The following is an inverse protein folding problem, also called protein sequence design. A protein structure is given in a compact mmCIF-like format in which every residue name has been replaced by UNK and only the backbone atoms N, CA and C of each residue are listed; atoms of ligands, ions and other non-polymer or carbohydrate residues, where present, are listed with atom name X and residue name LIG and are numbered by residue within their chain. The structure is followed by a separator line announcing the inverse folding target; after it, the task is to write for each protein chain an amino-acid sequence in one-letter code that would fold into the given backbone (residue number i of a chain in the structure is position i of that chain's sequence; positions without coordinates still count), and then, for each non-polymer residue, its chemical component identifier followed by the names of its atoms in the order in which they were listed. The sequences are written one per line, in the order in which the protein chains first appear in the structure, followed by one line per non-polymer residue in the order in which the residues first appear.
data_IF_187406141525
#
_entry.id   IF_187406141525
#
_cell.length_a   1.000
_cell.length_b   1.000
_cell.length_c   1.000
_cell.angle_alpha   90.00
_cell.angle_beta   90.00
_cell.angle_gamma   90.00
#
_symmetry.space_group_name_H-M   'P 1'
#
loop_
_entity.id
_entity.type
_entity.pdbx_description
1 polymer ?
#
# COMPACT_ATOMS: atom_id res chain seq x y z
N UNK A 1 28.09 49.02 8.35
CA UNK A 1 29.39 47.81 8.16
C UNK A 1 28.85 46.67 7.72
N UNK A 2 28.33 45.94 6.43
CA UNK A 2 28.40 45.02 6.04
C UNK A 2 30.02 44.64 5.75
N UNK A 3 30.02 43.30 6.88
CA UNK A 3 31.17 42.49 6.33
C UNK A 3 31.38 41.80 5.82
N UNK A 4 31.73 41.87 3.95
CA UNK A 4 31.92 40.60 3.75
C UNK A 4 32.73 39.39 4.32
N UNK A 5 31.55 38.61 4.65
CA UNK A 5 31.80 37.16 5.08
C UNK A 5 31.40 36.42 3.60
N UNK A 6 33.08 36.00 3.54
CA UNK A 6 32.96 35.12 2.43
C UNK A 6 33.10 33.80 2.80
N UNK A 7 31.70 33.28 2.62
CA UNK A 7 31.75 31.68 3.22
C UNK A 7 32.32 30.54 2.35
N UNK A 8 32.65 29.92 2.89
CA UNK A 8 33.62 28.59 2.52
C UNK A 8 33.55 27.92 1.92
N UNK A 9 33.66 26.88 0.74
CA UNK A 9 33.14 26.33 0.30
C UNK A 9 32.78 25.25 0.63
N UNK A 10 33.00 24.69 1.71
CA UNK A 10 32.65 23.56 2.81
C UNK A 10 31.54 24.06 3.86
N UNK A 11 31.42 25.40 4.12
CA UNK A 11 30.29 25.95 4.65
C UNK A 11 28.99 25.79 3.45
N UNK A 12 29.61 26.22 2.41
CA UNK A 12 28.67 26.48 1.55
C UNK A 12 27.79 25.34 1.45
N UNK A 13 28.29 24.10 0.94
CA UNK A 13 28.47 22.60 0.93
C UNK A 13 27.04 22.24 1.94
N UNK A 14 28.03 22.46 3.07
CA UNK A 14 27.14 22.23 4.56
C UNK A 14 25.68 22.99 4.29
N UNK A 15 25.74 23.89 4.19
CA UNK A 15 24.32 25.08 4.42
C UNK A 15 23.53 24.40 3.24
N UNK A 16 23.48 24.13 1.69
CA UNK A 16 23.23 23.25 0.98
C UNK A 16 22.31 22.30 1.21
N UNK A 17 22.71 21.17 1.77
CA UNK A 17 22.78 19.98 2.11
C UNK A 17 21.99 20.50 3.27
N UNK A 18 21.58 21.16 4.19
CA UNK A 18 20.93 21.73 5.20
C UNK A 18 19.57 22.05 4.14
N UNK A 19 19.69 22.92 3.53
CA UNK A 19 18.65 23.31 2.59
C UNK A 19 17.95 22.62 1.87
N UNK A 20 18.46 22.05 1.11
CA UNK A 20 17.64 20.50 0.74
C UNK A 20 17.20 19.68 1.90
N UNK A 21 17.51 19.60 2.90
CA UNK A 21 17.22 18.59 3.99
C UNK A 21 15.99 18.99 4.25
N UNK A 22 15.49 20.75 3.99
CA UNK A 22 14.43 21.27 4.35
C UNK A 22 13.26 21.81 3.08
N UNK A 23 12.65 20.37 2.77
CA UNK A 23 11.92 20.43 1.03
C UNK A 23 10.91 21.43 1.44
N UNK A 24 10.56 22.62 2.03
CA UNK A 24 9.64 23.63 2.62
C UNK A 24 9.89 24.88 1.45
N UNK A 25 10.72 24.90 1.20
CA UNK A 25 11.37 26.08 0.30
C UNK A 25 11.49 25.68 -1.56
N UNK A 26 10.81 24.86 -1.70
CA UNK A 26 10.33 24.25 -3.15
C UNK A 26 9.20 25.71 -3.65
N UNK A 27 9.37 26.96 -3.74
CA UNK A 27 8.03 27.44 -4.48
C UNK A 27 7.26 26.77 -5.36
N UNK A 28 6.05 26.51 -5.03
CA UNK A 28 4.90 25.96 -5.33
C UNK A 28 4.76 26.82 -6.67
N UNK A 29 5.08 26.83 -7.62
CA UNK A 29 5.17 27.81 -9.15
C UNK A 29 3.07 27.89 -8.98
N UNK A 30 2.95 29.10 -8.21
CA UNK A 30 1.79 29.78 -8.20
C UNK A 30 1.54 30.00 -9.68
N UNK A 31 0.64 29.32 -10.32
CA UNK A 31 -0.09 29.98 -11.78
C UNK A 31 -1.26 30.84 -10.97
N UNK A 32 -0.75 31.88 -11.13
CA UNK A 32 -1.98 32.92 -10.53
C UNK A 32 -2.78 33.11 -11.98
N UNK A 33 -4.04 31.92 -11.66
CA UNK A 33 -5.00 31.98 -12.49
C UNK A 33 -5.99 32.94 -11.58
N UNK A 34 -5.87 33.99 -13.19
CA UNK A 34 -6.42 35.60 -13.05
C UNK A 34 -7.98 35.55 -11.62
N UNK A 35 -7.86 35.87 -10.78
CA UNK A 35 -9.15 36.91 -10.57
C UNK A 35 -10.95 36.29 -10.09
N UNK A 36 -10.88 35.07 -9.89
CA UNK A 36 -12.03 34.09 -9.85
C UNK A 36 -12.03 34.19 -8.14
N UNK A 37 -13.25 34.63 -7.45
CA UNK A 37 -13.39 34.37 -6.18
C UNK A 37 -13.77 32.88 -6.20
N UNK A 38 -14.19 32.54 -7.09
CA UNK A 38 -15.20 30.80 -7.00
C UNK A 38 -14.07 29.88 -6.95
N UNK A 39 -12.93 30.55 -8.17
CA UNK A 39 -11.60 29.62 -7.91
C UNK A 39 -10.55 29.19 -6.44
N UNK A 40 -10.68 30.14 -5.60
CA UNK A 40 -10.14 30.35 -5.00
C UNK A 40 -11.21 29.79 -2.98
N UNK A 41 -12.23 29.40 -3.39
CA UNK A 41 -13.56 29.08 -2.77
C UNK A 41 -12.98 27.76 -3.20
N UNK A 42 -13.16 27.55 -4.32
CA UNK A 42 -13.00 25.97 -4.55
C UNK A 42 -11.23 25.41 -4.01
N UNK A 43 -10.75 25.90 -4.02
CA UNK A 43 -9.35 25.93 -3.78
C UNK A 43 -9.72 25.46 -2.38
N UNK A 44 -9.76 26.45 -1.26
CA UNK A 44 -10.15 26.18 0.36
C UNK A 44 -10.91 25.10 0.41
N UNK A 45 -12.12 24.84 -0.14
CA UNK A 45 -12.83 23.62 0.04
C UNK A 45 -11.84 22.11 -0.35
N UNK A 46 -11.31 22.38 -1.33
CA UNK A 46 -10.27 21.00 -1.51
C UNK A 46 -9.11 21.27 -0.88
N UNK A 47 -8.67 21.84 -0.26
CA UNK A 47 -8.05 21.72 0.78
C UNK A 47 -8.10 21.15 2.29
N UNK A 48 -9.54 21.36 2.37
CA UNK A 48 -9.72 20.89 3.62
C UNK A 48 -9.90 19.53 4.15
N UNK A 49 -9.54 19.07 4.95
CA UNK A 49 -9.68 17.86 4.98
C UNK A 49 -10.76 17.40 5.90
N UNK A 50 -11.80 18.12 6.04
CA UNK A 50 -13.29 17.62 5.95
C UNK A 50 -13.95 16.76 3.98
N UNK A 51 -13.07 17.47 3.35
CA UNK A 51 -13.62 17.14 1.81
C UNK A 51 -12.81 15.73 1.72
N UNK A 52 -11.72 15.63 1.91
CA UNK A 52 -11.13 14.07 2.02
C UNK A 52 -11.97 13.39 2.92
N UNK A 53 -12.36 13.68 4.05
CA UNK A 53 -12.72 12.82 4.82
C UNK A 53 -13.88 12.27 4.51
N UNK A 54 -14.81 13.26 3.63
CA UNK A 54 -16.32 12.90 2.78
C UNK A 54 -15.77 11.92 1.63
N UNK A 55 -14.63 11.84 0.88
CA UNK A 55 -14.06 11.18 -0.04
C UNK A 55 -14.07 9.70 0.46
N UNK A 56 -14.10 9.92 1.77
CA UNK A 56 -13.62 8.39 2.66
C UNK A 56 -14.56 7.83 2.92
N UNK A 57 -15.59 8.57 3.31
CA UNK A 57 -16.82 8.00 4.04
C UNK A 57 -17.75 7.38 2.40
N UNK A 58 -17.34 8.34 1.12
CA UNK A 58 -18.22 7.44 0.27
C UNK A 58 -17.28 6.14 -0.46
N UNK A 59 -16.17 6.37 -0.45
CA UNK A 59 -15.61 4.77 -0.41
C UNK A 59 -15.63 3.72 0.33
N UNK A 60 -16.22 4.01 1.83
CA UNK A 60 -16.37 3.27 2.43
C UNK A 60 -17.72 2.35 1.97
N UNK A 61 -18.49 3.43 2.26
CA UNK A 61 -19.79 2.99 1.48
C UNK A 61 -20.53 2.47 0.49
N UNK A 62 -19.54 2.79 -0.83
CA UNK A 62 -19.45 2.06 -1.98
C UNK A 62 -19.08 0.23 -1.91
N UNK A 63 -17.84 -0.09 -0.91
CA UNK A 63 -17.55 -0.80 -0.39
C UNK A 63 -18.50 -2.08 0.38
N UNK A 64 -19.34 -0.89 0.70
CA UNK A 64 -20.21 -1.86 1.87
C UNK A 64 -22.01 -2.33 0.94
N UNK A 65 -21.79 -1.50 0.38
CA UNK A 65 -23.27 -1.32 -0.68
C UNK A 65 -22.43 -2.72 -1.86
N UNK A 66 -21.61 -2.80 -2.58
CA UNK A 66 -20.88 -4.11 -3.45
C UNK A 66 -21.15 -5.16 -2.60
N UNK A 67 -20.64 -5.01 -1.15
CA UNK A 67 -20.65 -6.49 -0.19
C UNK A 67 -21.81 -6.68 0.01
N UNK A 68 -22.61 -5.91 0.51
CA UNK A 68 -23.95 -6.54 0.69
C UNK A 68 -25.03 -6.84 -0.67
N UNK A 69 -24.75 -6.29 -1.39
CA UNK A 69 -24.97 -7.04 -3.32
C UNK A 69 -24.46 -8.25 -3.48
N UNK A 70 -23.11 -8.69 -3.19
CA UNK A 70 -22.85 -10.12 -3.25
C UNK A 70 -22.91 -10.96 -1.96
N UNK A 71 -23.03 -10.46 -1.14
CA UNK A 71 -23.47 -11.49 0.29
C UNK A 71 -24.96 -12.07 -0.43
N UNK A 72 -25.99 -10.84 -0.25
CA UNK A 72 -27.78 -11.24 -0.31
C UNK A 72 -28.11 -11.69 -1.57
N UNK A 73 -26.77 -11.55 -3.00
CA UNK A 73 -27.38 -11.60 -4.09
C UNK A 73 -28.17 -12.71 -4.08
N UNK A 74 -29.85 -13.18 -4.17
CA UNK A 74 -30.51 -14.45 -4.20
C UNK A 74 -30.19 -15.54 -5.60
N UNK A 75 -29.77 -16.69 -5.19
CA UNK A 75 -29.03 -17.42 -6.14
C UNK A 75 -30.44 -18.49 -6.92
N UNK A 76 -31.17 -18.26 -5.99
CA UNK A 76 -32.43 -19.15 -6.61
C UNK A 76 -34.00 -18.70 -6.55
N UNK A 77 -34.25 -17.23 -6.68
CA UNK A 77 -35.30 -16.82 -6.88
C UNK A 77 -35.95 -16.03 -7.98
N UNK A 78 -37.47 -16.13 -7.99
CA UNK A 78 -38.06 -15.35 -9.46
C UNK A 78 -37.16 -14.39 -9.78
N UNK A 79 -36.90 -13.80 -11.05
CA UNK A 79 -36.13 -12.65 -11.53
C UNK A 79 -36.58 -11.37 -10.93
N UNK A 80 -38.56 -11.57 -11.10
CA UNK A 80 -38.76 -10.04 -10.42
C UNK A 80 -37.96 -9.78 -9.31
N UNK A 81 -37.35 -10.53 -8.17
CA UNK A 81 -37.19 -10.41 -6.72
C UNK A 81 -35.74 -9.90 -7.08
N UNK A 82 -35.12 -10.90 -8.39
CA UNK A 82 -33.34 -10.69 -8.06
C UNK A 82 -33.20 -9.00 -8.90
N UNK A 83 -34.43 -8.45 -9.76
CA UNK A 83 -34.11 -7.19 -10.60
C UNK A 83 -33.91 -6.21 -9.59
N UNK A 84 -35.05 -6.37 -8.21
CA UNK A 84 -35.85 -5.55 -7.69
C UNK A 84 -34.55 -5.10 -6.75
N UNK A 85 -33.76 -6.04 -6.25
CA UNK A 85 -32.62 -6.00 -5.52
C UNK A 85 -31.76 -5.76 -5.75
N UNK A 86 -31.18 -5.28 -7.52
CA UNK A 86 -29.89 -5.45 -7.65
C UNK A 86 -30.00 -3.87 -8.59
N UNK A 87 -31.39 -3.97 -8.93
CA UNK A 87 -31.47 -2.11 -9.88
C UNK A 87 -31.11 -1.13 -8.67
N UNK A 88 -31.49 -0.95 -7.50
CA UNK A 88 -31.31 -0.31 -6.30
C UNK A 88 -29.40 -0.33 -5.95
N UNK A 89 -28.84 -1.10 -5.94
CA UNK A 89 -27.62 -1.30 -5.95
C UNK A 89 -26.90 -1.42 -7.18
N UNK A 90 -27.45 -1.34 -8.56
CA UNK A 90 -26.73 -0.75 -9.34
C UNK A 90 -26.69 0.87 -9.77
N UNK A 91 -27.41 1.47 -9.76
CA UNK A 91 -27.90 2.99 -9.49
C UNK A 91 -27.18 3.28 -8.48
N UNK A 92 -26.86 2.98 -6.77
CA UNK A 92 -26.09 3.53 -5.87
C UNK A 92 -24.35 3.58 -6.48
N UNK A 93 -24.20 2.53 -7.50
CA UNK A 93 -22.82 2.02 -7.68
C UNK A 93 -23.18 2.63 -8.91
N UNK A 94 -23.20 3.59 -9.67
CA UNK A 94 -23.28 4.89 -10.97
C UNK A 94 -23.02 6.64 -10.14
N UNK A 95 -24.19 6.14 -8.96
CA UNK A 95 -23.99 7.27 -7.74
C UNK A 95 -22.71 7.56 -7.38
N UNK A 96 -22.12 6.32 -6.76
CA UNK A 96 -20.60 6.66 -6.03
C UNK A 96 -19.38 6.92 -7.27
N UNK A 97 -19.30 5.96 -8.25
CA UNK A 97 -18.58 6.36 -9.59
C UNK A 97 -18.91 8.08 -10.09
N UNK A 98 -19.89 8.35 -10.40
CA UNK A 98 -20.17 9.69 -10.42
C UNK A 98 -19.56 10.97 -9.47
N UNK A 99 -19.94 10.45 -8.21
CA UNK A 99 -18.94 10.94 -6.72
C UNK A 99 -17.39 11.01 -6.95
N UNK A 100 -17.13 10.33 -7.25
CA UNK A 100 -15.89 10.89 -7.54
C UNK A 100 -14.76 10.77 -8.89
N UNK A 101 -15.76 10.81 -9.86
CA UNK A 101 -15.08 11.55 -10.90
C UNK A 101 -15.39 12.90 -10.78
N UNK A 102 -16.27 13.66 -10.21
CA UNK A 102 -16.48 14.86 -9.90
C UNK A 102 -15.38 15.36 -8.83
N UNK A 103 -15.20 14.27 -7.92
CA UNK A 103 -14.19 14.91 -6.68
C UNK A 103 -12.62 15.29 -7.38
N UNK A 104 -12.47 14.16 -8.65
CA UNK A 104 -11.48 14.19 -8.93
C UNK A 104 -11.10 15.60 -10.35
N UNK A 105 -12.06 15.45 -10.92
CA UNK A 105 -12.41 17.30 -11.86
C UNK A 105 -12.05 18.18 -10.93
N UNK A 106 -12.78 18.21 -9.73
CA UNK A 106 -12.65 19.44 -9.09
C UNK A 106 -11.37 19.70 -8.68
N UNK A 107 -10.53 18.33 -7.74
CA UNK A 107 -9.55 18.64 -7.47
C UNK A 107 -8.20 18.80 -8.07
N UNK A 108 -8.56 18.20 -9.59
CA UNK A 108 -7.85 18.92 -10.94
C UNK A 108 -8.25 20.52 -11.48
N UNK A 109 -9.01 20.28 -11.48
CA UNK A 109 -9.66 22.06 -11.65
C UNK A 109 -8.71 23.15 -10.58
N UNK A 110 -8.97 22.75 -9.34
CA UNK A 110 -8.29 23.46 -7.66
C UNK A 110 -6.58 23.90 -7.84
N UNK A 111 -6.10 22.50 -8.37
CA UNK A 111 -5.13 22.42 -8.04
C UNK A 111 -4.01 22.80 -9.26
N UNK A 112 -4.97 22.89 -10.57
CA UNK A 112 -3.91 22.83 -11.87
C UNK A 112 -3.70 21.39 -11.82
N UNK A 113 -3.68 20.94 -13.28
CA UNK A 113 -3.79 19.59 -13.87
C UNK A 113 -1.73 19.22 -13.62
N UNK A 114 -0.74 19.75 -13.57
CA UNK A 114 0.40 19.81 -13.53
C UNK A 114 1.29 19.81 -12.20
N UNK A 115 0.11 20.47 -11.55
CA UNK A 115 0.85 20.73 -10.08
C UNK A 115 0.02 19.59 -9.54
N UNK A 116 -0.99 19.03 -9.73
CA UNK A 116 -2.45 17.91 -9.12
C UNK A 116 -1.10 16.58 -9.59
N UNK A 117 -0.85 16.40 -10.68
CA UNK A 117 0.04 15.33 -10.86
C UNK A 117 1.85 15.36 -10.04
N UNK A 118 2.35 16.47 -9.89
CA UNK A 118 3.59 16.67 -9.01
C UNK A 118 3.44 16.62 -7.40
N UNK A 119 2.73 17.13 -6.56
CA UNK A 119 2.37 17.44 -5.19
C UNK A 119 2.07 15.95 -4.19
N UNK A 120 1.26 15.22 -4.93
CA UNK A 120 1.49 14.21 -3.33
C UNK A 120 1.15 12.41 -4.85
N UNK A 121 2.01 11.16 -4.89
CA UNK A 121 1.83 9.74 -5.03
C UNK A 121 0.41 9.65 -4.79
N UNK A 122 -0.14 9.83 -3.55
CA UNK A 122 -1.84 9.57 -3.55
C UNK A 122 -2.53 10.01 -4.50
N UNK A 123 -2.45 11.43 -4.52
CA UNK A 123 -3.71 11.79 -5.92
C UNK A 123 -3.50 11.27 -7.47
N UNK A 124 -1.97 10.84 -7.63
CA UNK A 124 -1.72 10.18 -8.72
C UNK A 124 -3.11 8.71 -8.72
N UNK A 125 -2.63 8.32 -7.84
CA UNK A 125 -3.05 6.52 -7.65
C UNK A 125 -4.48 7.33 -7.46
N UNK A 126 -4.86 8.10 -6.68
CA UNK A 126 -6.61 8.57 -7.22
C UNK A 126 -7.17 8.87 -8.23
N UNK A 127 -6.38 9.76 -9.39
CA UNK A 127 -6.87 9.49 -10.49
C UNK A 127 -6.72 8.39 -11.46
N UNK A 128 -5.71 7.95 -11.28
CA UNK A 128 -5.48 6.84 -12.32
C UNK A 128 -6.75 5.57 -11.81
N UNK A 129 -6.92 5.15 -10.81
CA UNK A 129 -8.12 4.40 -10.71
C UNK A 129 -9.46 5.50 -11.17
N UNK A 130 -9.84 6.42 -10.49
CA UNK A 130 -10.95 7.38 -10.92
C UNK A 130 -10.92 6.83 -12.62
N UNK A 131 -9.94 7.11 -13.44
CA UNK A 131 -9.61 7.11 -15.12
C UNK A 131 -9.74 5.78 -15.17
N UNK A 132 -9.80 5.10 -14.36
CA UNK A 132 -9.80 3.49 -14.98
C UNK A 132 -11.64 2.80 -14.84
N UNK A 133 -11.88 3.66 -13.78
CA UNK A 133 -13.20 2.95 -13.39
C UNK A 133 -14.10 3.93 -14.81
N UNK A 134 -13.79 5.42 -14.91
CA UNK A 134 -14.18 5.73 -15.88
C UNK A 134 -14.58 5.10 -17.35
N UNK A 135 -13.50 4.81 -17.24
CA UNK A 135 -13.22 3.95 -19.11
C UNK A 135 -13.72 2.71 -19.08
N UNK A 136 -13.42 1.91 -17.73
CA UNK A 136 -14.86 0.67 -17.95
C UNK A 136 -16.13 0.83 -17.98
N UNK A 137 -16.43 2.25 -17.49
CA UNK A 137 -17.89 2.55 -17.17
C UNK A 137 -18.80 3.09 -18.70
N UNK A 138 -17.48 3.91 -19.36
CA UNK A 138 -18.36 3.89 -21.51
C UNK A 138 -17.92 2.46 -21.62
N UNK A 139 -16.93 2.18 -21.55
CA UNK A 139 -16.83 0.86 -22.55
C UNK A 139 -18.23 0.05 -21.87
N UNK A 140 -18.57 -0.33 -21.06
CA UNK A 140 -20.05 -1.45 -20.64
C UNK A 140 -20.88 -0.24 -21.14
N UNK A 141 -20.89 0.90 -21.54
CA UNK A 141 -22.25 1.77 -21.68
C UNK A 141 -22.11 1.79 -23.52
N UNK A 142 -21.00 1.38 -23.97
CA UNK A 142 -20.76 1.34 -25.79
C UNK A 142 -20.76 0.18 -25.77
N UNK A 143 -20.83 -1.28 -24.87
CA UNK A 143 -21.42 -2.41 -25.46
C UNK A 143 -22.31 -3.09 -25.25
N UNK A 144 -22.92 -2.38 -23.92
CA UNK A 144 -24.20 -3.48 -23.45
C UNK A 144 -25.28 -1.96 -22.90
N UNK A 145 -25.36 -1.19 -23.33
CA UNK A 145 -26.13 0.40 -23.43
C UNK A 145 -25.93 0.90 -22.10
N UNK A 146 -27.38 1.14 -21.54
CA UNK A 146 -27.86 1.97 -20.34
C UNK A 146 -27.55 0.69 -19.16
N UNK A 147 -26.80 0.95 -18.29
CA UNK A 147 -26.67 -0.37 -17.55
C UNK A 147 -27.82 -0.68 -16.56
N UNK A 148 -29.14 -0.34 -16.81
CA UNK A 148 -30.74 -0.66 -16.83
C UNK A 148 -31.08 -1.67 -18.20
N UNK A 149 -30.70 -1.05 -19.31
CA UNK A 149 -31.10 -1.92 -20.65
C UNK A 149 -29.79 -3.40 -20.78
N UNK A 150 -29.19 -3.12 -20.17
CA UNK A 150 -27.64 -4.00 -20.03
C UNK A 150 -28.31 -5.23 -19.28
N UNK A 151 -29.04 -5.09 -17.78
CA UNK A 151 -29.37 -6.09 -17.27
C UNK A 151 -30.73 -7.16 -17.65
N UNK A 152 -31.31 -6.54 -18.39
CA UNK A 152 -32.85 -7.48 -19.03
C UNK A 152 -32.15 -8.06 -20.40
N UNK A 153 -30.89 -7.63 -21.12
CA UNK A 153 -30.23 -8.37 -22.04
C UNK A 153 -29.24 -9.47 -21.26
N UNK A 154 -28.53 -9.44 -20.57
CA UNK A 154 -27.61 -10.54 -19.63
C UNK A 154 -28.03 -11.19 -19.29
N UNK A 155 -29.41 -11.37 -18.32
CA UNK A 155 -30.43 -12.05 -17.52
C UNK A 155 -31.11 -13.02 -18.67
N UNK A 156 -31.00 -12.13 -19.81
CA UNK A 156 -32.18 -12.96 -20.98
C UNK A 156 -31.16 -13.89 -21.37
N UNK A 157 -29.79 -14.09 -21.64
CA UNK A 157 -28.78 -14.61 -22.31
C UNK A 157 -28.41 -15.63 -21.90
N UNK A 158 -27.21 -15.56 -20.86
CA UNK A 158 -26.32 -16.26 -20.74
C UNK A 158 -26.23 -17.05 -19.04
N UNK A 159 -26.29 -18.51 -19.48
CA UNK A 159 -25.92 -19.22 -18.58
C UNK A 159 -24.63 -19.48 -18.08
N UNK A 160 -23.63 -18.21 -17.77
CA UNK A 160 -21.99 -18.24 -18.25
C UNK A 160 -22.24 -17.79 -17.03
N UNK A 161 -21.15 -18.33 -15.70
CA UNK A 161 -20.06 -17.45 -15.46
C UNK A 161 -19.21 -17.19 -15.62
N UNK A 162 -18.76 -15.88 -15.93
CA UNK A 162 -17.47 -15.83 -16.33
C UNK A 162 -17.48 -14.49 -15.05
N UNK A 163 -15.91 -15.09 -13.56
CA UNK A 163 -15.62 -13.92 -12.67
C UNK A 163 -14.99 -12.88 -13.72
N UNK A 164 -14.95 -13.10 -15.18
CA UNK A 164 -14.40 -11.80 -15.70
C UNK A 164 -15.80 -11.08 -16.32
N UNK A 165 -17.03 -10.83 -15.83
CA UNK A 165 -18.00 -9.78 -16.32
C UNK A 165 -17.59 -8.62 -16.33
N UNK A 166 -17.88 -8.12 -17.57
CA UNK A 166 -17.53 -6.68 -17.75
C UNK A 166 -18.16 -6.20 -15.99
N UNK A 167 -19.46 -6.16 -16.05
CA UNK A 167 -19.90 -5.51 -14.67
C UNK A 167 -19.23 -6.10 -13.18
N UNK A 168 -18.90 -7.29 -13.39
CA UNK A 168 -17.87 -7.90 -11.73
C UNK A 168 -16.80 -6.97 -11.95
N UNK A 169 -15.92 -6.46 -13.36
CA UNK A 169 -14.86 -5.94 -12.95
C UNK A 169 -15.02 -4.31 -12.65
N UNK A 170 -15.84 -3.62 -13.18
CA UNK A 170 -16.49 -2.47 -12.57
C UNK A 170 -16.48 -2.38 -11.17
N UNK A 171 -17.18 -3.18 -10.55
CA UNK A 171 -17.09 -3.44 -9.06
C UNK A 171 -16.07 -3.60 -8.56
N UNK A 172 -15.79 -4.87 -9.14
CA UNK A 172 -14.19 -4.31 -8.38
C UNK A 172 -12.96 -3.40 -8.27
N UNK A 173 -13.55 -2.57 -9.52
CA UNK A 173 -12.21 -1.52 -9.74
C UNK A 173 -13.20 -0.28 -8.89
N UNK A 174 -14.52 -0.18 -8.22
CA UNK A 174 -14.97 0.51 -7.75
C UNK A 174 -14.86 0.47 -6.16
N UNK A 175 -14.21 -1.37 -5.65
CA UNK A 175 -13.20 -1.11 -4.35
C UNK A 175 -12.54 -0.36 -4.10
N UNK A 176 -12.00 -0.81 -5.20
CA UNK A 176 -10.48 -0.09 -5.06
C UNK A 176 -10.36 1.25 -4.20
N UNK A 177 -11.49 2.18 -4.56
CA UNK A 177 -11.38 3.00 -3.80
C UNK A 177 -11.27 3.17 -2.01
N UNK A 178 -11.33 1.91 -1.57
CA UNK A 178 -10.77 1.71 -0.46
C UNK A 178 -9.43 1.59 -0.04
N UNK A 179 -8.42 2.16 -1.21
CA UNK A 179 -7.00 2.21 -0.80
C UNK A 179 -6.93 3.51 -0.41
N UNK A 180 -8.13 4.80 -0.23
CA UNK A 180 -7.78 5.89 0.33
C UNK A 180 -7.90 5.81 2.10
N UNK A 181 -8.16 4.21 2.35
CA UNK A 181 -8.22 3.66 4.04
C UNK A 181 -6.42 4.23 4.25
N UNK A 182 -5.24 3.88 3.18
CA UNK A 182 -4.38 3.79 3.47
C UNK A 182 -3.35 5.57 3.90
N UNK A 183 -4.46 6.38 3.75
CA UNK A 183 -3.69 7.61 3.81
C UNK A 183 -3.80 8.01 5.63
N UNK A 184 -4.49 6.89 6.05
CA UNK A 184 -5.11 7.25 8.13
C UNK A 184 -4.01 6.19 8.41
N UNK A 185 -2.94 4.97 7.54
CA UNK A 185 -2.30 4.36 8.32
C UNK A 185 -1.56 4.55 8.96
N UNK A 186 -0.41 6.13 8.28
CA UNK A 186 0.40 6.41 9.01
C UNK A 186 0.04 7.51 10.79
N UNK A 187 -1.29 7.49 10.51
CA UNK A 187 -1.73 7.92 11.88
C UNK A 187 -0.74 7.76 13.84
N UNK A 188 0.11 7.03 13.33
CA UNK A 188 0.47 6.24 14.51
C UNK A 188 2.21 6.00 14.02
N UNK A 189 3.13 6.97 14.87
CA UNK A 189 4.45 6.73 14.42
C UNK A 189 5.44 5.42 14.16
N UNK A 190 4.35 4.14 14.97
CA UNK A 190 4.57 3.31 14.52
C UNK A 190 4.04 2.36 13.35
N UNK A 191 3.44 2.84 13.05
CA UNK A 191 2.30 2.35 11.64
C UNK A 191 3.07 2.95 10.59
N UNK A 192 3.41 4.35 10.75
CA UNK A 192 4.18 4.94 9.60
C UNK A 192 5.70 4.39 9.61
N UNK A 193 6.50 3.68 10.49
CA UNK A 193 7.41 3.09 10.42
C UNK A 193 7.16 2.26 9.46
N UNK A 194 6.42 1.47 10.09
CA UNK A 194 5.77 0.46 8.74
C UNK A 194 5.74 0.04 7.35
N UNK A 195 4.92 1.05 7.45
CA UNK A 195 4.15 1.40 5.89
C UNK A 195 5.49 2.19 5.38
N UNK A 196 6.19 3.15 5.77
CA UNK A 196 6.90 3.50 5.41
C UNK A 196 7.80 2.71 4.27
N UNK A 197 7.99 1.47 5.47
CA UNK A 197 9.30 0.58 5.58
C UNK A 197 9.13 -0.37 4.14
N UNK A 198 7.86 -0.58 3.49
CA UNK A 198 7.10 -0.99 2.76
C UNK A 198 7.46 -0.22 1.55
N UNK A 199 7.02 0.66 1.50
CA UNK A 199 7.03 1.90 0.30
C UNK A 199 8.54 1.46 -0.24
N UNK A 200 9.53 1.51 1.10
CA UNK A 200 11.04 1.72 0.35
C UNK A 200 11.94 0.93 0.02
N UNK A 201 11.45 -0.36 0.48
CA UNK A 201 11.18 -1.67 0.02
C UNK A 201 11.44 -1.86 -1.50
N UNK A 202 10.23 -1.57 -1.86
CA UNK A 202 9.94 -1.21 -3.47
C UNK A 202 10.76 -0.36 -4.05
N UNK A 203 11.21 1.16 -3.41
CA UNK A 203 11.82 1.53 -3.73
C UNK A 203 13.69 1.48 -3.95
N UNK A 204 13.90 0.97 -3.33
CA UNK A 204 15.21 -0.04 -2.77
C UNK A 204 15.77 -0.98 -3.39
N UNK A 205 14.78 -1.58 -2.92
CA UNK A 205 14.90 -3.28 -3.63
C UNK A 205 14.82 -3.41 -4.86
N UNK A 206 14.62 -2.48 -5.63
CA UNK A 206 14.58 -2.26 -7.16
C UNK A 206 15.34 -3.59 -7.52
N UNK A 207 16.89 -3.71 -7.60
CA UNK A 207 17.78 -4.29 -8.33
C UNK A 207 17.76 -6.08 -7.71
N UNK A 208 17.57 -6.17 -6.66
CA UNK A 208 17.07 -7.38 -5.99
C UNK A 208 15.74 -7.28 -7.01
N UNK A 209 14.50 -7.23 -7.06
CA UNK A 209 13.36 -7.60 -7.49
C UNK A 209 13.78 -8.25 -8.93
N UNK A 210 14.77 -7.04 -9.51
CA UNK A 210 15.13 -7.18 -11.16
C UNK A 210 15.77 -8.49 -10.95
N UNK A 211 16.55 -8.54 -10.33
CA UNK A 211 17.65 -10.36 -10.32
C UNK A 211 16.11 -11.34 -10.29
N UNK A 212 15.41 -11.09 -9.08
CA UNK A 212 14.19 -12.36 -8.48
C UNK A 212 13.46 -12.09 -10.00
N UNK A 213 13.13 -11.56 -10.52
CA UNK A 213 12.33 -11.16 -11.81
C UNK A 213 13.06 -12.47 -13.44
N UNK A 214 14.27 -11.73 -13.46
CA UNK A 214 15.28 -12.34 -14.70
C UNK A 214 15.20 -13.67 -14.24
N UNK A 215 15.49 -14.17 -12.90
CA UNK A 215 15.82 -15.36 -12.38
C UNK A 215 13.76 -16.58 -12.80
N UNK A 216 12.74 -16.24 -12.29
CA UNK A 216 11.61 -15.92 -12.51
C UNK A 216 11.71 -16.66 -14.11
N UNK A 217 11.61 -15.63 -15.01
CA UNK A 217 11.43 -15.29 -16.52
C UNK A 217 12.92 -16.53 -16.83
N UNK A 218 13.92 -16.73 -16.95
CA UNK A 218 14.68 -17.48 -17.31
C UNK A 218 14.17 -19.41 -16.80
N UNK A 219 13.85 -19.73 -15.18
CA UNK A 219 13.03 -20.69 -14.78
C UNK A 219 11.93 -21.16 -15.75
N UNK A 220 10.62 -19.99 -15.92
CA UNK A 220 9.79 -20.82 -16.17
C UNK A 220 10.17 -20.91 -18.08
N UNK A 221 10.90 -20.48 -18.57
CA UNK A 221 11.52 -20.87 -20.07
C UNK A 221 12.04 -22.19 -19.91
N UNK A 222 12.96 -22.43 -19.07
CA UNK A 222 13.66 -23.88 -18.76
C UNK A 222 12.26 -24.70 -18.47
N UNK A 223 11.50 -24.51 -17.60
CA UNK A 223 10.51 -25.38 -16.88
C UNK A 223 8.99 -26.01 -18.40
N UNK A 224 9.32 -24.67 -19.57
CA UNK A 224 8.52 -24.58 -20.34
C UNK A 224 9.58 -25.84 -21.34
N UNK A 225 10.64 -26.22 -21.72
CA UNK A 225 11.18 -26.74 -22.18
C UNK A 225 11.61 -28.04 -21.87
N UNK A 226 11.65 -28.32 -20.75
CA UNK A 226 11.53 -29.49 -19.88
C UNK A 226 10.11 -30.05 -19.47
N UNK A 227 8.90 -29.59 -19.42
CA UNK A 227 7.72 -30.13 -18.86
C UNK A 227 6.95 -29.61 -19.79
N UNK A 228 6.76 -28.85 -20.58
CA UNK A 228 5.76 -28.96 -21.76
C UNK A 228 5.20 -29.50 -21.90
N UNK A 229 3.66 -29.58 -21.91
CA UNK A 229 2.96 -30.69 -22.14
C UNK A 229 2.83 -32.20 -21.06
N UNK A 230 3.66 -32.14 -20.23
CA UNK A 230 3.95 -33.52 -19.64
C UNK A 230 2.80 -33.96 -18.71
N UNK A 231 2.21 -32.38 -17.96
CA UNK A 231 1.16 -32.67 -17.16
C UNK A 231 -0.62 -32.91 -17.77
N UNK A 232 -0.30 -32.01 -18.92
CA UNK A 232 -1.77 -32.64 -19.75
C UNK A 232 -1.80 -34.38 -20.35
N UNK A 233 -0.71 -34.50 -21.16
CA UNK A 233 -0.37 -35.96 -20.94
C UNK A 233 -0.19 -36.91 -19.90
N UNK A 234 -0.18 -36.49 -18.64
CA UNK A 234 -0.23 -37.23 -17.42
C UNK A 234 -2.02 -37.72 -17.12
N UNK A 235 -2.64 -35.68 -17.34
CA UNK A 235 -3.90 -36.24 -17.17
C UNK A 235 -5.17 -37.09 -18.31
N UNK A 236 -4.25 -37.16 -19.46
CA UNK A 236 -5.23 -37.83 -20.53
C UNK A 236 -4.82 -39.45 -20.03
N UNK A 237 -3.79 -39.67 -19.72
CA UNK A 237 -3.39 -41.42 -19.00
C UNK A 237 -3.77 -41.72 -17.59
N UNK A 238 -4.02 -40.15 -16.72
CA UNK A 238 -4.89 -40.65 -15.16
C UNK A 238 -6.41 -41.20 -15.51
N UNK A 239 -7.23 -42.39 -14.91
CA UNK A 239 -7.98 -42.76 -14.76
C UNK A 239 -8.56 -42.08 -12.99
N UNK A 240 -9.34 -41.63 -13.58
CA UNK A 240 -10.20 -40.72 -12.28
C UNK A 240 -10.82 -41.83 -11.76
N UNK A 241 -10.83 -43.34 -11.86
CA UNK A 241 -11.91 -44.37 -11.19
C UNK A 241 -10.51 -45.22 -10.12
N UNK A 242 -9.44 -44.36 -9.95
CA UNK A 242 -8.12 -45.27 -9.27
C UNK A 242 -7.86 -44.87 -7.99
N UNK A 243 -8.25 -43.53 -7.66
CA UNK A 243 -8.65 -42.54 -6.72
C UNK A 243 -7.99 -43.23 -5.25
N UNK A 244 -7.45 -43.94 -4.83
CA UNK A 244 -7.27 -44.72 -3.83
C UNK A 244 -6.59 -43.42 -2.11
N UNK A 245 -5.57 -42.81 -2.73
CA UNK A 245 -4.62 -42.13 -1.86
C UNK A 245 -4.99 -41.07 -1.86
N UNK A 246 -4.81 -40.40 -0.62
CA UNK A 246 -5.24 -38.50 -0.40
C UNK A 246 -4.15 -38.10 -0.25
N UNK A 247 -4.00 -36.86 -0.96
CA UNK A 247 -3.11 -35.90 -0.89
C UNK A 247 -1.90 -35.94 -2.39
N UNK A 248 -2.84 -36.70 -3.09
CA UNK A 248 -1.43 -36.43 -4.38
C UNK A 248 -2.23 -35.26 -5.44
N UNK A 249 -1.67 -35.10 -6.58
CA UNK A 249 -1.30 -34.39 -7.42
C UNK A 249 -2.78 -34.05 -7.79
N UNK A 250 -3.24 -35.23 -8.34
CA UNK A 250 -4.62 -35.19 -8.87
C UNK A 250 -5.85 -35.48 -8.29
N UNK A 251 -5.72 -35.92 -7.09
CA UNK A 251 -6.60 -35.91 -6.32
C UNK A 251 -7.23 -34.51 -5.96
N UNK A 252 -6.16 -33.65 -5.58
CA UNK A 252 -6.78 -31.98 -5.43
C UNK A 252 -6.53 -31.21 -6.23
N UNK A 253 -7.05 -31.70 -7.44
CA UNK A 253 -6.94 -30.98 -9.19
C UNK A 253 -6.30 -29.92 -9.27
N UNK A 254 -4.81 -30.27 -8.79
CA UNK A 254 -3.51 -29.17 -9.22
C UNK A 254 -3.54 -29.44 -10.83
N UNK A 255 -4.16 -29.92 -12.03
CA UNK A 255 -4.02 -29.74 -12.90
C UNK A 255 -3.67 -28.41 -13.73
N UNK A 256 -4.16 -26.99 -13.71
CA UNK A 256 -3.97 -26.06 -14.25
C UNK A 256 -2.53 -25.56 -13.69
N UNK A 257 -1.42 -26.14 -13.00
CA UNK A 257 -0.58 -25.83 -12.19
C UNK A 257 0.24 -26.36 -13.53
N UNK A 258 1.02 -26.17 -14.61
CA UNK A 258 1.60 -27.20 -15.48
C UNK A 258 2.54 -25.59 -15.89
N UNK A 259 3.47 -26.87 -17.19
CA UNK A 259 4.71 -25.68 -17.49
C UNK A 259 4.01 -26.01 -18.92
N UNK A 260 2.61 -25.64 -19.39
CA UNK A 260 2.61 -25.65 -20.72
C UNK A 260 2.53 -24.12 -21.59
N UNK A 261 2.54 -23.44 -20.95
CA UNK A 261 2.21 -22.04 -21.18
C UNK A 261 3.22 -20.95 -19.94
N UNK A 262 4.07 -19.78 -20.69
CA UNK A 262 4.71 -19.18 -19.74
C UNK A 262 3.57 -18.61 -18.48
N UNK A 263 2.22 -17.80 -18.50
CA UNK A 263 1.85 -17.19 -17.62
C UNK A 263 1.48 -18.84 -16.33
N UNK A 264 1.41 -20.20 -16.81
CA UNK A 264 0.78 -21.41 -16.03
C UNK A 264 2.48 -21.37 -15.34
N UNK A 265 3.57 -21.21 -16.30
CA UNK A 265 4.79 -21.67 -15.61
C UNK A 265 5.26 -20.45 -14.57
N UNK A 266 4.76 -19.06 -14.53
CA UNK A 266 4.39 -18.40 -13.38
C UNK A 266 4.05 -18.73 -12.11
N UNK A 267 2.88 -19.07 -12.77
CA UNK A 267 1.49 -19.65 -11.37
C UNK A 267 2.47 -20.96 -10.74
N UNK A 268 2.40 -21.62 -11.63
CA UNK A 268 3.50 -23.28 -10.91
C UNK A 268 4.84 -22.92 -9.89
N UNK A 269 5.82 -21.70 -10.92
CA UNK A 269 7.05 -21.53 -10.18
C UNK A 269 6.31 -20.73 -8.56
N UNK A 270 5.31 -19.71 -8.72
CA UNK A 270 4.94 -18.94 -7.22
C UNK A 270 3.82 -19.95 -6.19
N UNK A 271 3.54 -21.07 -7.03
CA UNK A 271 3.01 -22.24 -5.85
C UNK A 271 3.93 -22.80 -5.08
N UNK A 272 5.34 -22.99 -5.71
CA UNK A 272 6.30 -23.75 -5.52
C UNK A 272 6.99 -23.00 -4.71
N UNK A 273 7.14 -21.79 -5.24
CA UNK A 273 8.21 -20.56 -4.13
C UNK A 273 7.65 -20.59 -2.81
N UNK A 274 6.24 -20.51 -2.21
CA UNK A 274 5.89 -20.37 -1.01
C UNK A 274 5.28 -21.69 -0.03
N UNK A 275 6.25 -22.95 -0.88
CA UNK A 275 6.46 -23.88 0.01
C UNK A 275 5.08 -24.57 0.65
N UNK A 276 3.99 -24.46 0.15
CA UNK A 276 3.10 -24.97 0.67
C UNK A 276 2.78 -26.31 -0.47
N UNK A 277 2.44 -27.31 0.63
CA UNK A 277 2.30 -28.70 -0.57
C UNK A 277 3.30 -28.93 -1.52
N UNK A 278 4.36 -28.18 -1.43
CA UNK A 278 5.45 -28.18 -2.98
C UNK A 278 6.12 -29.50 -3.02
N UNK A 279 5.84 -30.46 -2.15
CA UNK A 279 6.01 -31.88 -1.97
C UNK A 279 5.23 -32.65 -3.20
N UNK A 280 3.86 -32.43 -3.06
CA UNK A 280 2.54 -32.67 -4.13
C UNK A 280 3.01 -32.36 -4.95
N UNK A 281 3.65 -31.17 -5.60
CA UNK A 281 4.07 -30.82 -6.98
C UNK A 281 5.67 -31.47 -7.63
N UNK A 282 6.74 -31.39 -6.55
CA UNK A 282 7.80 -32.27 -6.83
C UNK A 282 7.11 -33.85 -7.20
N UNK A 283 6.26 -34.54 -6.37
CA UNK A 283 6.28 -36.09 -6.94
C UNK A 283 4.92 -36.31 -7.67
N UNK A 284 4.33 -35.62 -8.11
CA UNK A 284 3.07 -35.00 -9.59
C UNK A 284 3.93 -34.36 -10.55
N UNK A 285 5.20 -33.93 -10.69
CA UNK A 285 6.13 -33.88 -12.30
C UNK A 285 7.01 -34.95 -11.99
N UNK A 286 7.58 -36.07 -10.73
CA UNK A 286 8.33 -37.13 -10.85
C UNK A 286 7.41 -37.85 -11.54
N UNK A 287 6.15 -38.28 -11.28
CA UNK A 287 5.19 -39.37 -11.23
C UNK A 287 4.75 -38.85 -12.99
N UNK A 288 4.60 -37.74 -13.43
CA UNK A 288 4.15 -37.34 -15.06
C UNK A 288 5.63 -37.84 -15.78
N UNK A 289 6.58 -37.60 -15.22
CA UNK A 289 8.08 -37.79 -16.30
C UNK A 289 8.54 -39.13 -16.19
N UNK A 290 7.93 -40.09 -14.83
CA UNK A 290 8.10 -41.30 -14.83
C UNK A 290 9.89 -41.04 -14.24
N UNK A 291 10.67 -39.79 -13.86
CA UNK A 291 11.97 -39.41 -13.84
C UNK A 291 12.31 -38.81 -12.22
N UNK A 292 13.43 -39.65 -11.53
CA UNK A 292 13.50 -38.72 -10.06
C UNK A 292 14.20 -37.30 -10.94
N UNK A 293 14.68 -37.23 -11.95
CA UNK A 293 15.62 -36.36 -12.92
C UNK A 293 15.14 -34.82 -12.55
N UNK A 294 13.55 -35.01 -12.47
CA UNK A 294 12.44 -33.84 -12.29
C UNK A 294 12.99 -33.02 -11.18
N UNK A 295 13.20 -33.51 -9.98
CA UNK A 295 12.90 -33.35 -8.80
C UNK A 295 14.68 -32.52 -8.71
N UNK A 296 15.25 -32.11 -9.42
CA UNK A 296 16.26 -31.37 -9.21
C UNK A 296 16.06 -29.70 -9.66
N UNK A 297 15.04 -29.85 -10.54
CA UNK A 297 14.60 -28.73 -11.48
C UNK A 297 13.91 -28.08 -10.23
N UNK A 298 12.99 -28.65 -9.01
CA UNK A 298 12.46 -28.08 -7.97
C UNK A 298 13.51 -28.18 -6.74
N UNK A 299 14.46 -28.77 -6.40
CA UNK A 299 15.19 -28.35 -5.54
C UNK A 299 16.11 -27.55 -5.59
N UNK A 300 16.49 -27.14 -7.14
CA UNK A 300 17.40 -25.30 -7.31
C UNK A 300 17.09 -24.50 -7.37
N UNK A 301 15.34 -24.45 -7.61
CA UNK A 301 14.10 -23.78 -7.57
C UNK A 301 14.36 -23.03 -6.15
N UNK A 302 14.28 -23.96 -5.10
CA UNK A 302 13.33 -24.01 -3.87
C UNK A 302 15.39 -23.12 -3.10
N UNK A 303 16.43 -23.76 -3.61
CA UNK A 303 17.50 -23.59 -3.24
C UNK A 303 18.12 -20.96 -3.18
N UNK A 304 17.54 -21.41 -4.59
CA UNK A 304 17.62 -20.35 -4.94
C UNK A 304 16.92 -18.78 -4.87
N UNK A 305 15.56 -19.60 -5.41
CA UNK A 305 14.76 -18.22 -5.12
C UNK A 305 13.92 -18.64 -3.86
N UNK A 306 13.74 -19.23 -3.53
CA UNK A 306 12.67 -19.51 -2.16
C UNK A 306 13.75 -19.49 -0.60
N UNK A 307 15.18 -20.23 -0.70
CA UNK A 307 15.58 -20.12 0.53
C UNK A 307 16.66 -18.65 0.46
N UNK A 308 17.80 -18.49 -0.82
CA UNK A 308 18.01 -17.48 -0.77
C UNK A 308 17.55 -16.31 -0.91
N UNK A 309 16.56 -16.32 -2.08
CA UNK A 309 15.69 -14.92 -2.16
C UNK A 309 14.94 -14.45 -1.09
N UNK A 310 13.82 -15.28 -0.71
CA UNK A 310 13.43 -15.14 0.71
C UNK A 310 14.40 -14.33 1.73
N UNK A 311 15.23 -14.96 2.04
CA UNK A 311 16.10 -14.41 3.15
C UNK A 311 16.94 -13.23 2.86
N UNK A 312 17.32 -13.01 1.82
CA UNK A 312 17.40 -11.93 1.22
C UNK A 312 16.26 -10.63 1.31
N UNK A 313 15.55 -10.95 1.19
CA UNK A 313 14.28 -10.21 1.50
C UNK A 313 14.22 -9.88 2.70
N UNK A 314 14.12 -10.80 3.10
CA UNK A 314 13.77 -10.36 5.08
C UNK A 314 14.95 -9.73 5.10
N UNK A 315 15.97 -10.01 5.17
CA UNK A 315 17.40 -8.91 5.82
C UNK A 315 17.36 -7.45 5.06
N UNK A 316 16.77 -7.68 4.04
CA UNK A 316 16.86 -5.87 2.98
C UNK A 316 15.39 -5.26 3.90
N UNK A 317 14.38 -5.95 4.21
CA UNK A 317 13.28 -5.23 4.62
C UNK A 317 13.51 -5.39 6.27
N UNK A 318 14.45 -6.05 7.11
CA UNK A 318 14.94 -6.05 8.56
C UNK A 318 16.33 -4.76 8.10
N UNK A 319 16.78 -4.80 7.70
CA UNK A 319 17.73 -3.44 7.08
C UNK A 319 16.69 -1.72 7.26
N UNK A 320 15.83 -1.84 6.23
CA UNK A 320 15.29 -0.76 5.82
C UNK A 320 14.41 -0.33 7.06
N UNK A 321 13.85 -1.41 7.68
CA UNK A 321 13.02 -1.14 8.89
C UNK A 321 13.67 -0.46 10.21
N UNK A 322 14.95 -0.93 10.69
CA UNK A 322 15.99 -0.22 11.75
C UNK A 322 16.83 0.70 11.06
N UNK A 323 16.68 1.36 10.01
CA UNK A 323 17.52 2.37 9.04
C UNK A 323 16.46 3.13 9.75
N UNK A 324 15.38 2.86 9.42
CA UNK A 324 13.67 3.77 9.48
C UNK A 324 13.65 4.25 10.63
N UNK A 325 13.78 3.36 11.75
CA UNK A 325 13.45 3.19 13.05
C UNK A 325 14.43 3.88 13.81
N UNK A 326 15.79 4.17 13.48
CA UNK A 326 16.67 4.57 13.81
C UNK A 326 16.23 6.54 13.75
N UNK A 327 16.40 6.78 12.75
CA UNK A 327 16.02 7.87 11.87
C UNK A 327 14.41 8.72 13.05
N UNK A 328 13.88 7.61 13.20
CA UNK A 328 12.92 8.29 13.55
C UNK A 328 12.90 8.51 15.30
N UNK A 329 13.66 7.52 15.82
CA UNK A 329 14.04 8.12 17.40
C UNK A 329 15.12 9.13 17.21
N UNK A 330 15.81 8.95 16.08
CA UNK A 330 17.04 10.38 16.44
C UNK A 330 16.27 11.52 16.32
N UNK A 331 15.31 12.01 15.47
CA UNK A 331 14.35 13.08 15.23
C UNK A 331 13.89 13.25 16.28
N UNK A 332 13.20 12.30 17.33
CA UNK A 332 12.49 12.47 18.79
C UNK A 332 13.33 13.39 19.61
N UNK A 333 14.52 12.72 19.80
CA UNK A 333 15.87 13.61 20.32
C UNK A 333 16.21 14.49 20.35
N UNK A 334 16.41 15.03 19.13
CA UNK A 334 16.71 16.19 18.34
C UNK A 334 15.24 17.20 18.77
N UNK A 335 14.56 16.87 18.48
CA UNK A 335 13.00 17.43 19.08
C UNK A 335 13.16 17.86 20.52
N UNK A 336 13.47 16.95 21.28
CA UNK A 336 13.26 17.39 22.07
C UNK A 336 14.68 18.15 23.07
N UNK A 337 15.77 17.76 22.46
CA UNK A 337 16.92 19.02 22.78
C UNK A 337 16.72 20.30 22.46
N UNK A 338 16.55 20.80 21.36
CA UNK A 338 15.66 21.67 20.79
C UNK A 338 14.66 22.51 21.87
N UNK A 339 13.65 21.28 21.93
CA UNK A 339 12.87 21.99 22.82
C UNK A 339 13.49 22.69 24.23
N UNK A 340 14.34 21.64 25.05
CA UNK A 340 14.77 22.26 26.08
C UNK A 340 15.90 23.29 25.91
N UNK A 341 16.63 23.44 24.97
CA UNK A 341 16.93 24.51 24.46
C UNK A 341 16.30 26.02 24.48
N UNK A 342 15.39 25.80 23.79
CA UNK A 342 14.52 26.92 23.89
C UNK A 342 13.93 27.48 25.16
N UNK A 343 13.40 26.28 25.92
CA UNK A 343 13.12 26.42 27.47
C UNK A 343 14.48 27.01 28.31
N UNK A 344 15.04 26.84 27.94
CA UNK A 344 16.86 27.15 28.75
C UNK A 344 17.06 28.61 28.19
N UNK A 345 16.53 29.07 27.18
CA UNK A 345 17.47 30.55 26.02
C UNK A 345 16.15 31.22 27.33
N UNK A 346 14.91 30.61 27.62
CA UNK A 346 13.68 31.58 27.80
C UNK A 346 14.19 31.70 29.45
N UNK A 347 14.74 30.56 30.50
CA UNK A 347 15.02 30.59 31.45
C UNK A 347 16.10 31.39 32.09
N UNK A 348 15.99 32.81 32.77
CA UNK A 348 16.77 33.79 33.32
C UNK A 348 17.66 32.66 34.09
N UNK A 349 18.91 31.78 34.41
CA UNK A 349 19.64 31.64 35.26
C UNK A 349 19.61 32.40 36.59
N UNK A 350 18.96 32.08 37.59
CA UNK A 350 19.49 33.25 38.81
C UNK A 350 20.58 33.17 39.25
N UNK A 351 21.75 34.79 39.59
CA UNK A 351 22.55 34.53 40.04
C UNK A 351 22.86 33.95 41.28
N UNK A 352 24.55 33.81 41.56
CA UNK A 352 24.64 32.57 42.89
C UNK A 352 24.49 33.65 43.95
N UNK A 353 24.42 35.35 44.06
CA UNK A 353 24.06 35.62 44.38
C UNK A 353 22.56 35.25 45.61
N UNK A 354 21.59 35.26 44.28
CA UNK A 354 20.07 35.58 44.66
C UNK A 354 19.58 34.38 45.14
N UNK A 355 19.92 33.12 44.83
CA UNK A 355 19.71 31.75 44.87
C UNK A 355 20.41 31.82 46.32
N UNK A 356 21.84 32.05 47.10
CA UNK A 356 21.83 31.78 48.65
C UNK A 356 20.96 33.05 49.69
N UNK A 357 20.39 34.12 48.21
CA UNK A 357 19.54 34.91 49.63
C UNK A 357 18.29 34.09 49.42
N UNK A 358 17.79 33.56 48.58
CA UNK A 358 16.24 32.41 48.42
C UNK A 358 16.94 31.21 49.43
N UNK A 359 17.66 30.43 49.80
CA UNK A 359 18.27 29.71 50.33
C UNK A 359 17.86 30.40 51.96
N UNK A 360 18.81 31.39 51.97
CA UNK A 360 19.08 31.36 53.38
C UNK A 360 17.65 32.52 54.23
N UNK A 361 16.41 32.30 53.45
CA UNK A 361 14.96 33.06 53.83
C UNK A 361 14.30 31.54 53.86
N UNK A 362 15.13 30.31 53.80
CA UNK A 362 13.73 28.72 53.24
C UNK A 362 14.07 28.43 54.57
N UNK A 363 12.78 27.83 55.79
CA UNK A 363 12.37 27.73 56.72
C UNK A 363 12.87 26.69 57.13
N UNK A 364 13.63 25.52 56.52
CA UNK A 364 14.36 24.77 56.52
C UNK A 364 15.54 24.48 56.84
N UNK A 365 15.93 25.71 56.40
CA UNK A 365 17.70 25.87 56.14
C UNK A 365 18.24 26.17 57.66
N UNK A 366 17.30 26.76 58.24
CA UNK A 366 17.10 27.16 59.87
C UNK A 366 17.20 26.12 61.09
N UNK A 367 16.58 25.08 60.54
CA UNK A 367 16.14 24.20 61.26
C UNK A 367 17.58 23.29 61.74
N UNK A 368 18.08 22.79 60.43
CA UNK A 368 19.49 22.31 60.73
C UNK A 368 20.64 22.92 61.62
N UNK A 369 20.92 24.16 61.44
CA UNK A 369 21.59 25.17 62.64
C UNK A 369 20.90 25.42 64.18
N UNK A 370 19.96 25.04 64.47
CA UNK A 370 18.96 25.35 65.47
C UNK A 370 19.25 23.49 66.17
N UNK A 371 18.84 22.31 65.10
CA UNK A 371 19.70 21.13 65.52
C UNK A 371 20.71 21.01 66.27
N UNK A 372 21.66 21.87 65.89
CA UNK A 372 23.43 21.84 65.73
C UNK A 372 23.23 22.66 67.08
N UNK A 373 22.73 23.63 67.64
CA UNK A 373 22.66 24.19 68.79
C UNK A 373 22.22 23.66 70.11
N UNK A 374 21.32 23.16 69.82
CA UNK A 374 20.21 22.45 70.82
C UNK A 374 21.08 21.31 71.38
N UNK A 375 22.33 20.42 70.72
CA UNK A 375 23.00 19.36 71.78
C UNK A 375 24.01 19.45 72.66
N UNK A 376 24.09 20.83 72.88
CA UNK A 376 25.24 21.25 73.79
C UNK A 376 24.68 21.82 74.95
N UNK A 377 23.64 21.73 75.90
CA UNK A 377 23.07 22.08 76.84
C UNK A 377 22.55 20.95 77.72
N UNK A 378 23.28 20.03 78.12
CA UNK A 378 22.84 19.26 79.55
C UNK A 378 24.05 18.73 80.26
#
# INVERSE_FOLDING_TARGET
MLENETINLDQYSNTMKLLDLNPKLAPELHIQALGDNILDRCKAICRSKYFDLIGTIFAILSVLFVTIEVSNRPVNTDYMDLVAFTLPMAIANCCFLLYFALEIILKAWAFGPLNFFRSSTMHILEATVAFTCFILQILFLVIHGTPIVSMIYLEMVKKQKPIFSLWAAIKVCNMLFIYRLVRFLPASKNIRIIVGTIFDEFRNGGAFFGLLFSFYYAYSILGMELFGGVMDDFYIRYNKSNITICGTYEQLEYWPNGFDDFYSSIITLYNVMVVNQWDVFVDGFRNATNSYWSELYFIFWYLFVTNIGLNVCLALSGDIHDAKKQRADQNEELIVSNMYDIYRSQIKEPSSEEITEQLSKHPYINFCQRSAEGINLS
#
